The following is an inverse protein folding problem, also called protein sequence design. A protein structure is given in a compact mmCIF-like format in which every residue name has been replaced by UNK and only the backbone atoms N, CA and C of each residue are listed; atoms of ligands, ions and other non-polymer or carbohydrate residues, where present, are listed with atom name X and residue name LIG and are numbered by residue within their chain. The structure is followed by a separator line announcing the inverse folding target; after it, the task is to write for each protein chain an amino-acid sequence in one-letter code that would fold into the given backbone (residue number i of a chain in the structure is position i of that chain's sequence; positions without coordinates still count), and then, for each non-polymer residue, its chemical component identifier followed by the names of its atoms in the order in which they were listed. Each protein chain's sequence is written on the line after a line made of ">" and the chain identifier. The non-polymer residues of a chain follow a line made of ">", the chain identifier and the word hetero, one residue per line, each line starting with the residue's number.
data_IF_102579825028
#
_entry.id   IF_102579825028
#
_cell.length_a   1.000
_cell.length_b   1.000
_cell.length_c   1.000
_cell.angle_alpha   90.00
_cell.angle_beta   90.00
_cell.angle_gamma   90.00
#
_symmetry.space_group_name_H-M   'P 1'
#
loop_
_entity.id
_entity.type
_entity.pdbx_description
1 polymer ?
#
# COMPACT_ATOMS: atom_id res chain seq x y z
N UNK A 1 20.83 17.84 -7.01
CA UNK A 1 20.56 19.11 -5.58
C UNK A 1 19.69 17.38 -4.93
N UNK A 2 20.11 17.37 -3.71
CA UNK A 2 19.33 16.22 -2.60
C UNK A 2 18.46 17.15 -2.17
N UNK A 3 17.16 16.52 -2.37
CA UNK A 3 16.16 16.53 -1.85
C UNK A 3 15.49 15.55 -0.37
N UNK A 4 14.49 16.61 -0.04
CA UNK A 4 14.02 15.82 1.12
C UNK A 4 12.64 14.98 0.89
N UNK A 5 12.09 13.95 1.19
CA UNK A 5 10.99 13.41 0.25
C UNK A 5 9.95 12.68 2.15
N UNK A 6 8.80 12.43 1.64
CA UNK A 6 8.48 11.63 2.77
C UNK A 6 7.55 10.44 1.98
N UNK A 7 7.37 9.45 1.95
CA UNK A 7 6.83 8.03 1.65
C UNK A 7 5.72 7.79 2.72
N UNK A 8 4.24 8.62 2.44
CA UNK A 8 3.19 7.33 3.24
C UNK A 8 2.99 6.40 2.54
N UNK A 9 2.87 5.16 3.75
CA UNK A 9 1.82 4.33 3.95
C UNK A 9 0.97 3.56 4.47
N UNK A 10 0.45 2.40 4.48
CA UNK A 10 -0.97 2.05 5.40
C UNK A 10 0.20 1.97 6.80
N UNK A 11 -0.66 2.22 8.41
CA UNK A 11 -0.52 2.43 9.08
C UNK A 11 0.29 0.88 9.88
N UNK A 12 1.14 0.68 10.47
CA UNK A 12 1.89 -0.92 10.69
C UNK A 12 2.23 -1.49 9.35
N UNK A 13 2.95 -0.58 8.59
CA UNK A 13 3.78 -1.10 7.25
C UNK A 13 5.14 -0.14 7.66
N UNK A 14 4.86 0.63 8.45
CA UNK A 14 6.60 1.87 8.37
C UNK A 14 7.84 1.32 8.12
N UNK A 15 8.01 -0.04 8.56
CA UNK A 15 9.10 -0.81 9.40
C UNK A 15 9.41 -1.52 8.08
N UNK A 16 8.57 -1.89 7.19
CA UNK A 16 8.24 -3.00 6.15
C UNK A 16 8.87 -2.28 5.00
N UNK A 17 7.99 -0.81 4.65
CA UNK A 17 8.24 0.21 3.86
C UNK A 17 9.89 0.57 4.12
N UNK A 18 10.36 0.76 5.05
CA UNK A 18 11.67 1.34 5.49
C UNK A 18 13.01 0.48 5.05
N UNK A 19 12.91 -0.58 4.86
CA UNK A 19 13.16 -2.02 4.85
C UNK A 19 13.15 -2.04 3.17
N UNK A 20 12.04 -1.70 2.32
CA UNK A 20 11.96 -1.91 1.04
C UNK A 20 12.54 -0.85 0.49
N UNK A 21 12.58 0.71 1.22
CA UNK A 21 13.56 2.05 0.88
C UNK A 21 14.71 1.82 0.69
N UNK A 22 15.50 1.17 1.78
CA UNK A 22 16.47 0.64 1.48
C UNK A 22 16.90 -0.71 0.91
N UNK A 23 16.25 -1.33 0.14
CA UNK A 23 16.64 -2.65 -0.35
C UNK A 23 16.55 -1.20 -2.16
N UNK A 24 15.99 -0.45 -2.36
CA UNK A 24 15.87 0.57 -3.08
C UNK A 24 16.85 1.27 -3.50
N UNK A 25 17.28 1.52 -2.14
CA UNK A 25 18.64 2.35 -2.35
C UNK A 25 19.84 1.51 -2.50
N UNK A 26 19.84 0.44 -2.66
CA UNK A 26 21.11 -0.20 -2.83
C UNK A 26 21.62 -0.43 -4.62
N UNK A 27 20.59 0.17 -5.14
CA UNK A 27 20.36 0.89 -6.29
C UNK A 27 20.91 2.18 -6.97
N UNK A 28 20.95 3.07 -5.69
CA UNK A 28 21.40 4.33 -5.82
C UNK A 28 22.43 4.88 -4.87
N UNK A 29 23.40 5.76 -5.21
CA UNK A 29 24.47 6.25 -4.59
C UNK A 29 23.71 7.87 -3.66
N UNK A 30 22.40 8.49 -4.09
CA UNK A 30 22.34 9.23 -3.27
C UNK A 30 21.15 9.03 -2.52
N UNK A 31 20.21 8.10 -2.82
CA UNK A 31 19.27 7.66 -1.65
C UNK A 31 19.48 7.48 -0.53
N UNK A 32 18.95 8.52 0.77
CA UNK A 32 19.16 7.63 1.87
C UNK A 32 17.69 7.63 2.59
N UNK A 33 17.88 6.48 3.07
CA UNK A 33 16.35 6.37 4.08
C UNK A 33 16.25 6.54 5.58
N UNK A 34 15.66 7.66 5.82
CA UNK A 34 16.04 8.66 7.34
C UNK A 34 15.03 7.47 8.75
N UNK A 35 14.71 8.34 9.29
CA UNK A 35 13.32 8.09 10.32
C UNK A 35 12.17 7.81 9.78
N UNK A 36 11.81 6.32 10.62
CA UNK A 36 9.70 6.24 10.32
C UNK A 36 9.28 6.91 11.37
N UNK A 37 8.17 7.51 10.54
CA UNK A 37 6.93 7.93 11.76
C UNK A 37 5.77 7.19 11.35
N UNK A 38 4.77 7.29 12.65
CA UNK A 38 3.57 6.83 12.33
C UNK A 38 3.34 7.39 10.80
N UNK A 39 2.54 6.19 10.10
CA UNK A 39 2.04 6.46 8.86
C UNK A 39 3.10 7.21 7.55
N UNK A 40 3.89 6.61 8.11
CA UNK A 40 5.08 6.69 6.83
C UNK A 40 6.56 6.81 7.13
N UNK A 41 7.63 7.24 6.30
CA UNK A 41 8.79 6.89 5.95
C UNK A 41 9.40 7.84 5.36
N UNK A 42 10.72 8.86 6.17
CA UNK A 42 11.71 9.89 5.51
C UNK A 42 12.54 9.71 5.02
N UNK A 43 12.93 9.96 3.56
CA UNK A 43 13.78 9.43 2.54
C UNK A 43 14.70 11.08 2.38
N UNK A 44 15.62 11.04 1.69
CA UNK A 44 16.21 11.91 1.13
C UNK A 44 16.84 11.17 -0.32
N UNK A 45 17.19 12.12 -1.44
CA UNK A 45 18.09 11.94 -2.74
C UNK A 45 17.77 12.75 -3.57
N UNK A 46 18.29 12.83 -5.24
CA UNK A 46 17.78 13.49 -6.26
C UNK A 46 16.23 13.04 -6.89
N UNK A 47 16.25 13.55 -7.76
CA UNK A 47 14.55 13.40 -8.09
C UNK A 47 14.84 12.01 -8.81
N UNK A 48 15.54 11.72 -9.83
CA UNK A 48 16.05 10.54 -9.65
C UNK A 48 15.57 9.46 -9.20
N UNK A 49 15.76 9.68 -7.65
CA UNK A 49 15.33 8.45 -6.96
C UNK A 49 14.22 8.41 -6.17
N UNK A 50 13.48 9.89 -6.54
CA UNK A 50 11.53 9.47 -6.15
C UNK A 50 11.71 8.79 -7.50
N UNK A 51 12.11 8.63 -8.39
CA UNK A 51 11.64 7.93 -10.02
C UNK A 51 11.75 6.84 -9.81
N UNK A 52 13.00 6.52 -8.91
CA UNK A 52 12.57 4.80 -8.27
C UNK A 52 11.95 4.11 -7.90
N UNK A 53 11.49 5.45 -6.92
CA UNK A 53 10.96 4.72 -5.23
C UNK A 53 9.72 4.83 -6.43
N UNK A 54 9.31 5.28 -6.91
CA UNK A 54 7.68 5.63 -7.32
C UNK A 54 7.24 3.95 -8.41
N UNK A 55 8.46 3.87 -9.22
CA UNK A 55 8.59 2.97 -10.06
C UNK A 55 8.69 1.15 -9.24
N UNK A 56 9.39 1.36 -8.20
CA UNK A 56 9.82 0.06 -7.45
C UNK A 56 8.63 0.03 -6.25
N UNK A 57 8.86 0.94 -5.40
CA UNK A 57 7.70 0.72 -4.25
C UNK A 57 6.36 0.11 -4.08
N UNK A 58 6.24 -0.92 -3.34
CA UNK A 58 5.27 -1.61 -3.38
C UNK A 58 4.42 -1.03 -2.30
N UNK A 59 5.01 -0.90 -1.42
CA UNK A 59 3.94 -0.44 -0.08
C UNK A 59 3.90 0.83 0.13
N UNK A 60 4.83 1.98 -0.42
CA UNK A 60 4.65 3.15 -0.53
C UNK A 60 3.23 3.81 -1.08
N UNK A 61 2.36 4.84 -0.48
CA UNK A 61 0.69 5.16 -1.19
C UNK A 61 1.51 6.19 -2.19
N UNK A 62 2.44 6.98 -1.98
CA UNK A 62 3.04 8.26 -2.80
C UNK A 62 4.27 8.60 -2.18
N UNK A 63 4.89 9.41 -3.31
CA UNK A 63 6.33 10.16 -2.91
C UNK A 63 6.44 11.88 -2.91
N UNK A 64 6.17 11.92 -1.61
CA UNK A 64 6.09 13.20 -1.59
C UNK A 64 7.38 14.35 -1.29
N UNK A 65 7.72 15.09 -2.14
CA UNK A 65 8.41 15.95 -2.34
C UNK A 65 8.29 17.36 -1.15
N UNK A 66 8.90 16.92 -0.10
CA UNK A 66 8.87 18.54 0.45
C UNK A 66 9.61 20.00 0.15
N UNK A 67 8.76 20.60 0.10
CA UNK A 67 8.71 21.77 -0.60
C UNK A 67 9.35 22.69 0.38
N UNK A 68 8.61 22.79 1.36
CA UNK A 68 8.67 23.88 2.49
C UNK A 68 8.47 23.35 4.17
N UNK A 69 8.97 24.08 5.19
CA UNK A 69 8.60 23.33 6.39
C UNK A 69 9.12 24.80 7.44
N UNK A 70 8.06 24.89 7.88
CA UNK A 70 8.14 26.04 9.26
C UNK A 70 7.13 25.38 10.52
N UNK A 71 7.53 26.32 11.62
CA UNK A 71 6.82 26.56 12.56
C UNK A 71 5.51 27.66 12.38
N UNK A 72 4.51 27.50 12.72
CA UNK A 72 3.21 28.29 12.51
C UNK A 72 2.81 28.81 13.84
N UNK A 73 1.47 29.48 14.28
CA UNK A 73 1.21 30.12 15.40
C UNK A 73 0.02 30.37 14.76
N UNK A 74 -0.90 30.90 13.83
CA UNK A 74 -1.84 30.86 12.81
C UNK A 74 -1.52 30.63 11.36
N UNK A 75 -3.39 30.97 10.74
CA UNK A 75 -3.08 30.51 9.07
C UNK A 75 -2.44 31.30 8.18
N UNK A 76 -1.79 32.70 8.09
CA UNK A 76 -1.03 33.35 7.65
C UNK A 76 0.60 33.23 7.60
N UNK A 77 0.91 32.33 9.08
CA UNK A 77 2.28 31.76 8.68
C UNK A 77 2.36 30.84 7.88
N UNK A 78 1.06 30.04 7.61
CA UNK A 78 1.14 29.06 6.53
C UNK A 78 0.82 29.47 5.13
N UNK A 79 -0.09 30.69 4.68
CA UNK A 79 0.28 31.23 3.73
C UNK A 79 1.49 31.93 3.22
N UNK A 80 2.30 32.58 4.13
CA UNK A 80 3.59 33.08 3.81
C UNK A 80 5.11 32.03 3.36
N UNK A 81 5.03 30.76 4.24
CA UNK A 81 5.81 29.30 3.73
C UNK A 81 5.08 29.29 2.27
N UNK A 82 3.75 29.06 2.15
CA UNK A 82 3.23 28.87 0.63
C UNK A 82 3.95 29.93 -0.62
N UNK A 83 3.57 30.80 -0.02
CA UNK A 83 4.12 32.63 -0.91
C UNK A 83 5.57 32.56 -0.95
N UNK A 84 6.52 32.40 -0.19
CA UNK A 84 7.85 32.27 0.19
C UNK A 84 8.65 30.35 -0.93
N UNK A 85 7.94 29.74 -0.95
CA UNK A 85 7.86 28.67 -1.92
C UNK A 85 8.15 28.63 -3.69
N UNK A 86 9.14 28.23 -3.72
CA UNK A 86 10.03 28.15 -5.38
C UNK A 86 8.82 27.40 -6.11
N UNK A 87 7.46 27.46 -6.40
CA UNK A 87 6.74 26.53 -6.94
C UNK A 87 7.25 26.23 -8.41
N UNK A 88 7.55 28.01 -9.19
CA UNK A 88 8.11 27.81 -10.25
C UNK A 88 8.75 27.06 -10.94
N UNK A 89 9.97 26.31 -9.42
CA UNK A 89 10.91 25.56 -10.33
C UNK A 89 10.80 23.86 -10.29
N UNK A 90 9.40 23.47 -10.15
CA UNK A 90 8.93 22.59 -10.54
C UNK A 90 7.87 22.29 -11.68
N UNK A 91 7.15 23.61 -11.62
CA UNK A 91 6.00 23.37 -12.93
C UNK A 91 5.33 24.97 -13.19
N UNK A 92 5.29 25.36 -14.11
CA UNK A 92 4.43 26.15 -14.79
C UNK A 92 2.85 26.41 -14.31
N UNK A 93 2.54 27.86 -14.88
CA UNK A 93 1.20 28.22 -15.37
C UNK A 93 0.20 27.39 -15.65
N UNK A 94 0.78 26.59 -16.73
CA UNK A 94 -0.18 25.71 -17.82
C UNK A 94 -0.66 24.24 -17.27
N UNK A 95 0.00 24.19 -16.31
CA UNK A 95 -0.47 22.89 -15.20
C UNK A 95 -1.60 23.45 -14.24
N UNK A 96 -2.37 22.49 -13.98
CA UNK A 96 -3.71 22.45 -13.07
C UNK A 96 -3.41 21.91 -11.69
N UNK A 97 -3.48 23.01 -10.42
CA UNK A 97 -2.97 22.35 -9.23
C UNK A 97 -4.24 21.68 -8.28
N UNK A 98 -4.30 21.30 -7.22
CA UNK A 98 -5.14 20.70 -5.98
C UNK A 98 -4.15 20.87 -4.74
N UNK A 99 -4.93 21.51 -3.64
CA UNK A 99 -4.20 21.49 -2.55
C UNK A 99 -4.97 20.60 -1.61
N UNK A 100 -4.41 19.75 -0.59
CA UNK A 100 -5.03 19.03 0.21
C UNK A 100 -4.24 19.01 1.54
N UNK A 101 -4.94 19.08 2.93
CA UNK A 101 -4.54 19.45 3.82
C UNK A 101 -4.99 18.75 4.79
N UNK A 102 -3.67 18.01 5.49
CA UNK A 102 -4.64 17.31 7.16
C UNK A 102 -3.68 17.43 7.90
N UNK A 103 -3.80 17.32 9.24
CA UNK A 103 -3.61 17.95 10.10
C UNK A 103 -3.64 16.67 11.76
N UNK A 104 -2.78 16.63 12.39
CA UNK A 104 -2.43 16.15 13.71
C UNK A 104 -2.59 16.93 14.69
N UNK A 105 -3.37 17.18 15.76
CA UNK A 105 -3.45 17.64 16.88
C UNK A 105 -2.67 19.19 16.39
N UNK A 106 -3.86 19.69 15.56
CA UNK A 106 -3.41 21.19 14.87
C UNK A 106 -4.21 21.62 15.93
N UNK A 107 -3.76 23.05 16.25
CA UNK A 107 -4.51 24.50 17.58
C UNK A 107 -5.60 24.72 16.00
N UNK A 108 -5.41 25.01 15.08
CA UNK A 108 -6.18 25.58 13.63
C UNK A 108 -7.13 24.56 13.58
N UNK A 109 -8.70 25.21 13.36
CA UNK A 109 -9.73 24.14 13.04
C UNK A 109 -10.31 24.21 11.69
N UNK A 110 -10.13 25.10 10.98
CA UNK A 110 -10.85 24.85 9.99
C UNK A 110 -9.74 24.65 8.35
N UNK A 111 -9.64 23.18 7.95
CA UNK A 111 -8.46 22.43 7.16
C UNK A 111 -8.87 23.23 5.78
N UNK A 112 -10.45 23.62 5.76
CA UNK A 112 -11.03 23.87 4.51
C UNK A 112 -9.95 25.63 4.31
N UNK A 113 -10.17 26.21 5.28
CA UNK A 113 -9.71 27.77 5.19
C UNK A 113 -8.00 27.74 5.09
N UNK A 114 -7.59 26.70 5.55
CA UNK A 114 -6.08 26.42 5.50
C UNK A 114 -5.41 25.78 4.00
N UNK A 115 -6.50 24.87 3.59
CA UNK A 115 -6.35 24.55 1.83
C UNK A 115 -6.40 25.75 1.20
N UNK A 116 -7.63 26.66 1.53
CA UNK A 116 -7.94 28.03 0.66
C UNK A 116 -6.47 28.93 0.27
N UNK A 117 -6.53 29.08 1.67
CA UNK A 117 -4.87 29.85 1.69
C UNK A 117 -3.99 29.43 1.16
N UNK A 118 -3.44 28.19 1.10
CA UNK A 118 -2.40 27.58 0.46
C UNK A 118 -2.07 27.35 -0.52
N UNK A 119 -3.50 27.63 -1.58
CA UNK A 119 -3.91 27.46 -2.75
C UNK A 119 -4.19 29.10 -2.92
N UNK A 120 -4.93 29.55 -2.69
CA UNK A 120 -4.00 31.22 -2.70
C UNK A 120 -2.71 32.04 -2.61
N UNK A 121 -2.31 31.38 -2.06
CA UNK A 121 -0.45 32.12 -1.89
C UNK A 121 0.43 31.08 -2.83
N UNK A 122 -0.01 29.92 -3.31
CA UNK A 122 0.63 29.42 -4.70
C UNK A 122 0.19 30.52 -6.38
N UNK A 123 -1.56 31.05 -6.17
CA UNK A 123 -1.34 31.16 -6.91
C UNK A 123 -0.87 32.98 -7.08
N UNK A 124 -0.85 33.62 -5.76
CA UNK A 124 -0.53 34.78 -5.72
C UNK A 124 1.04 34.82 -6.15
N UNK A 125 1.58 33.76 -5.92
CA UNK A 125 3.20 33.43 -6.07
C UNK A 125 3.40 33.75 -7.49
N UNK A 126 3.08 32.86 -8.66
CA UNK A 126 2.30 32.77 -10.08
C UNK A 126 2.13 34.08 -10.38
N UNK A 127 1.36 34.73 -10.16
CA UNK A 127 0.86 36.37 -10.48
C UNK A 127 2.21 37.05 -10.31
N UNK A 128 2.94 36.97 -9.04
CA UNK A 128 3.82 38.06 -9.07
C UNK A 128 5.08 37.74 -9.71
N UNK A 129 5.09 36.41 -10.27
CA UNK A 129 6.38 36.41 -10.91
C UNK A 129 6.24 35.76 -12.62
N UNK A 130 4.93 35.46 -12.88
CA UNK A 130 5.02 35.39 -14.24
C UNK A 130 3.49 36.01 -14.91
N UNK A 131 2.57 36.86 -14.11
CA UNK A 131 1.85 37.84 -14.25
C UNK A 131 0.28 37.18 -14.56
N UNK A 132 0.34 35.49 -14.00
CA UNK A 132 -0.82 34.85 -14.36
C UNK A 132 -0.59 33.57 -13.56
N UNK A 133 -1.94 32.71 -13.26
CA UNK A 133 -2.04 31.93 -12.31
C UNK A 133 -2.51 30.77 -12.76
N UNK A 134 -1.95 29.70 -11.97
CA UNK A 134 -2.54 27.98 -12.58
C UNK A 134 -3.83 28.51 -12.50
N UNK A 135 -4.39 27.08 -13.40
CA UNK A 135 -5.63 26.52 -12.97
C UNK A 135 -5.82 25.35 -11.79
N UNK A 136 -7.19 25.56 -10.88
CA UNK A 136 -7.54 24.72 -10.23
C UNK A 136 -8.42 23.39 -10.83
N UNK A 137 -7.92 22.18 -10.62
CA UNK A 137 -8.77 20.71 -11.21
C UNK A 137 -8.85 20.20 -9.82
N UNK A 138 -9.87 19.74 -9.19
CA UNK A 138 -10.26 18.64 -7.96
C UNK A 138 -10.45 17.06 -8.30
N UNK A 139 -10.38 17.56 -9.46
CA UNK A 139 -10.83 16.08 -9.96
C UNK A 139 -9.62 15.26 -10.69
N UNK A 140 -9.02 15.99 -11.82
CA UNK A 140 -7.90 15.25 -12.27
C UNK A 140 -6.66 16.36 -12.36
N UNK A 141 -6.31 16.31 -11.55
CA UNK A 141 -5.17 18.11 -11.27
C UNK A 141 -3.52 17.44 -12.10
N UNK A 142 -2.63 18.04 -12.73
CA UNK A 142 -1.32 18.19 -12.91
C UNK A 142 -0.58 17.51 -12.25
N UNK A 143 -0.74 18.62 -10.73
CA UNK A 143 -0.05 18.71 -9.49
C UNK A 143 -0.78 18.95 -8.27
N UNK A 144 -0.80 18.08 -7.56
CA UNK A 144 -1.62 17.74 -6.59
C UNK A 144 -0.04 18.13 -4.93
N UNK A 145 -1.39 19.34 -4.23
CA UNK A 145 0.19 19.86 -2.98
C UNK A 145 -0.57 19.51 -2.19
N UNK A 146 0.33 19.00 -1.06
CA UNK A 146 -0.10 18.45 0.25
C UNK A 146 0.65 19.01 1.56
N UNK A 147 -0.53 19.89 2.53
CA UNK A 147 0.13 19.95 3.51
C UNK A 147 -0.45 19.50 4.62
N UNK A 148 0.76 19.26 5.44
CA UNK A 148 0.56 18.29 6.65
C UNK A 148 0.78 19.31 8.00
N UNK A 149 0.10 19.75 8.70
CA UNK A 149 0.28 20.28 9.91
C UNK A 149 -0.26 19.53 11.36
N UNK A 150 1.10 19.54 12.22
CA UNK A 150 0.78 19.31 13.43
C UNK A 150 0.86 20.04 14.74
N UNK A 151 0.89 19.74 15.69
CA UNK A 151 0.71 20.73 16.95
C UNK A 151 1.15 22.21 16.88
N UNK A 152 2.51 22.11 16.15
CA UNK A 152 3.55 23.24 15.96
C UNK A 152 4.14 23.74 14.73
N UNK A 153 4.25 22.78 13.56
CA UNK A 153 4.95 23.16 12.39
C UNK A 153 3.63 22.54 11.29
N UNK A 154 4.09 23.42 9.91
CA UNK A 154 3.70 23.05 8.93
C UNK A 154 4.48 22.72 7.74
N UNK A 155 4.35 21.78 7.02
CA UNK A 155 5.12 20.78 6.09
C UNK A 155 3.95 20.74 4.71
N UNK A 156 4.88 21.94 3.96
CA UNK A 156 4.42 21.90 2.36
C UNK A 156 5.11 20.94 1.12
N UNK A 157 4.38 19.68 0.59
CA UNK A 157 4.98 18.92 -0.18
C UNK A 157 4.64 18.89 -1.93
N UNK A 158 5.15 18.42 -2.88
CA UNK A 158 4.84 18.26 -3.75
C UNK A 158 4.71 16.74 -4.52
N UNK A 159 3.59 16.25 -4.50
CA UNK A 159 3.75 14.80 -5.36
C UNK A 159 3.82 14.84 -6.23
N UNK A 160 5.13 13.80 -6.09
CA UNK A 160 5.57 13.35 -7.16
C UNK A 160 5.04 12.37 -8.01
N UNK A 161 4.30 11.83 -7.30
CA UNK A 161 3.10 10.23 -8.02
C UNK A 161 2.40 10.26 -8.72
N UNK A 162 1.13 11.39 -8.57
CA UNK A 162 0.23 11.98 -8.63
C UNK A 162 -1.02 10.60 -8.64
N UNK A 163 -1.35 10.08 -9.20
CA UNK A 163 -2.72 9.29 -8.31
C UNK A 163 -1.97 8.24 -7.47
N UNK A 164 -2.44 7.64 -6.53
CA UNK A 164 -1.62 6.71 -5.60
C UNK A 164 -1.23 5.65 -5.70
N UNK A 165 -0.01 5.02 -5.85
CA UNK A 165 0.68 4.34 -6.01
C UNK A 165 0.12 2.65 -6.05
N UNK A 166 -0.81 2.28 -4.49
CA UNK A 166 -2.01 1.24 -4.71
C UNK A 166 -2.74 0.94 -6.01
N UNK A 167 -3.12 2.01 -7.10
CA UNK A 167 -3.54 2.09 -7.87
C UNK A 167 -2.52 1.51 -9.33
N UNK A 168 -2.50 0.18 -9.43
CA UNK A 168 -1.13 -0.35 -10.51
C UNK A 168 -1.93 -0.48 -11.94
N UNK A 169 -3.02 -0.19 -12.02
CA UNK A 169 -3.48 0.06 -13.55
C UNK A 169 -4.54 -1.29 -13.71
N UNK A 170 -3.81 -2.17 -12.86
CA UNK A 170 -4.76 -3.76 -13.85
C UNK A 170 -6.39 -4.36 -13.29
N UNK A 171 -6.40 -3.13 -11.67
CA UNK A 171 -7.49 -3.37 -11.20
C UNK A 171 -8.97 -2.47 -11.88
N UNK A 172 -9.57 -3.18 -12.45
CA UNK A 172 -11.12 -2.69 -13.40
C UNK A 172 -12.23 -2.55 -12.87
N UNK A 173 -12.21 -3.89 -12.41
CA UNK A 173 -13.32 -4.35 -11.28
C UNK A 173 -12.96 -4.68 -9.81
N UNK A 174 -14.09 -4.38 -8.74
CA UNK A 174 -14.06 -4.34 -7.66
C UNK A 174 -15.29 -5.51 -6.52
N UNK A 175 -14.42 -6.28 -6.33
CA UNK A 175 -15.42 -6.89 -5.18
C UNK A 175 -16.08 -5.87 -3.93
N UNK A 176 -17.04 -6.36 -3.14
CA UNK A 176 -17.06 -5.00 -1.75
C UNK A 176 -15.53 -5.31 -0.90
N UNK A 177 -15.08 -4.01 -0.85
CA UNK A 177 -14.60 -3.53 0.52
C UNK A 177 -13.06 -4.51 0.11
N UNK A 178 -12.51 -4.07 -1.09
CA UNK A 178 -10.60 -4.89 -1.93
C UNK A 178 -9.66 -4.56 -0.88
N UNK A 179 -9.03 -5.18 -0.35
CA UNK A 179 -7.61 -4.99 -0.04
C UNK A 179 -7.07 -3.93 -1.16
N UNK A 180 -6.27 -2.96 -0.26
CA UNK A 180 -5.54 -2.77 -1.67
C UNK A 180 -4.13 -3.07 -1.54
N UNK A 181 -3.87 -2.82 -2.69
CA UNK A 181 -2.81 -3.32 -3.28
C UNK A 181 -0.98 -3.33 -2.54
N UNK A 182 -0.74 -2.02 -2.06
CA UNK A 182 0.09 -1.74 -1.25
C UNK A 182 0.12 -2.73 -0.04
N UNK A 183 -1.06 -2.56 0.69
CA UNK A 183 -1.20 -3.06 1.78
C UNK A 183 -1.22 -4.65 1.81
N UNK A 184 -1.66 -5.34 0.57
CA UNK A 184 -1.56 -6.86 0.25
C UNK A 184 -0.08 -7.52 0.27
N UNK A 185 0.52 -6.05 -0.88
CA UNK A 185 2.29 -6.50 -0.49
C UNK A 185 3.16 -6.40 0.75
N UNK A 186 2.60 -5.46 1.68
CA UNK A 186 2.94 -5.37 2.74
C UNK A 186 2.70 -6.53 4.00
N UNK A 187 1.49 -6.87 3.53
CA UNK A 187 1.01 -8.17 4.32
C UNK A 187 2.00 -9.40 4.06
N UNK A 188 2.68 -9.56 2.58
CA UNK A 188 3.47 -10.92 2.29
C UNK A 188 4.83 -10.40 2.69
N UNK A 189 5.22 -8.92 3.04
CA UNK A 189 6.44 -9.24 3.24
C UNK A 189 6.11 -9.59 5.32
N UNK A 190 5.77 -8.77 5.91
CA UNK A 190 5.28 -8.86 7.27
C UNK A 190 4.92 -10.53 7.51
N UNK A 191 4.38 -11.30 6.91
CA UNK A 191 4.21 -12.38 7.21
C UNK A 191 5.15 -13.38 6.67
N UNK A 192 6.61 -12.49 5.55
CA UNK A 192 8.12 -13.46 6.15
C UNK A 192 7.73 -14.39 4.67
N UNK A 193 6.90 -13.51 3.38
CA UNK A 193 6.96 -14.70 2.23
C UNK A 193 7.77 -14.03 1.35
N UNK A 194 9.09 -15.07 0.38
CA UNK A 194 9.72 -14.64 0.05
C UNK A 194 9.40 -15.09 -1.48
N UNK A 195 9.92 -14.45 -2.55
CA UNK A 195 9.76 -15.07 -3.61
C UNK A 195 9.91 -16.71 -4.31
N UNK A 196 9.10 -17.77 -4.57
CA UNK A 196 9.77 -19.16 -4.74
C UNK A 196 9.13 -19.67 -3.44
N UNK A 197 8.54 -19.27 -2.49
CA UNK A 197 8.10 -19.94 -1.38
C UNK A 197 6.73 -20.52 -1.58
N UNK A 198 6.40 -21.30 -1.51
CA UNK A 198 4.56 -21.73 -1.73
C UNK A 198 4.24 -20.72 -1.05
N UNK A 199 2.81 -20.17 -1.56
CA UNK A 199 1.98 -19.34 -1.16
C UNK A 199 -0.02 -20.02 -1.69
N UNK A 200 -0.44 -20.58 -0.45
CA UNK A 200 -1.66 -20.20 -1.03
C UNK A 200 -2.67 -19.30 -0.47
N UNK A 201 -3.61 -18.97 -1.00
CA UNK A 201 -4.72 -17.86 -0.40
C UNK A 201 -5.84 -18.78 -0.92
N UNK A 202 -6.62 -19.39 0.05
CA UNK A 202 -7.51 -20.08 0.21
C UNK A 202 -9.36 -19.09 -0.06
N UNK A 203 -9.56 -17.92 -0.32
CA UNK A 203 -10.58 -17.16 0.19
C UNK A 203 -9.97 -15.81 -1.12
N UNK A 204 -9.67 -15.95 -1.77
CA UNK A 204 -8.55 -15.14 -2.89
C UNK A 204 -9.41 -13.99 -3.69
N UNK A 205 -10.58 -14.02 -3.38
CA UNK A 205 -11.55 -12.96 -3.82
C UNK A 205 -11.23 -12.27 -5.25
N UNK A 206 -11.05 -11.72 -5.72
CA UNK A 206 -10.42 -10.75 -7.14
C UNK A 206 -8.66 -10.52 -6.98
N UNK A 207 -7.90 -12.09 -6.42
CA UNK A 207 -6.64 -12.07 -6.60
C UNK A 207 -5.67 -10.98 -6.02
N UNK A 208 -5.94 -10.00 -5.43
CA UNK A 208 -5.21 -9.14 -5.10
C UNK A 208 -3.74 -9.64 -4.41
N UNK A 209 -3.88 -10.71 -3.19
CA UNK A 209 -2.49 -11.17 -2.85
C UNK A 209 -1.94 -11.67 -3.77
N UNK A 210 -2.78 -12.69 -4.32
CA UNK A 210 -1.82 -13.29 -5.14
C UNK A 210 -1.36 -12.56 -7.01
N UNK A 211 -1.65 -11.55 -7.18
CA UNK A 211 -1.14 -10.78 -8.13
C UNK A 211 0.15 -9.86 -7.65
N UNK A 212 -0.26 -9.03 -6.26
CA UNK A 212 1.29 -8.52 -5.61
C UNK A 212 2.38 -9.26 -5.43
N UNK A 213 1.66 -10.93 -5.04
CA UNK A 213 3.32 -12.29 -5.05
C UNK A 213 3.77 -12.65 -6.27
N UNK A 214 3.03 -12.85 -7.65
CA UNK A 214 3.57 -12.85 -9.03
C UNK A 214 4.18 -11.98 -9.00
N UNK A 215 3.63 -11.12 -9.02
CA UNK A 215 4.81 -9.71 -9.52
C UNK A 215 6.20 -9.61 -8.82
N UNK A 216 5.95 -9.61 -7.46
CA UNK A 216 7.04 -9.98 -6.75
C UNK A 216 7.99 -11.31 -6.92
N UNK A 217 7.51 -12.27 -7.64
CA UNK A 217 8.28 -13.35 -7.79
C UNK A 217 8.99 -13.38 -9.26
N UNK A 218 8.05 -12.61 -10.36
CA UNK A 218 8.21 -12.35 -11.69
C UNK A 218 9.15 -11.26 -11.85
N UNK A 219 9.33 -10.74 -10.68
CA UNK A 219 10.11 -9.14 -10.90
C UNK A 219 9.87 -7.91 -11.29
N UNK A 220 8.38 -8.07 -11.27
CA UNK A 220 7.72 -6.55 -11.96
C UNK A 220 7.65 -5.54 -11.12
N UNK A 221 8.26 -4.47 -11.66
CA UNK A 221 7.68 -3.38 -10.82
C UNK A 221 6.61 -2.79 -11.17
N UNK A 222 5.49 -2.35 -9.92
CA UNK A 222 4.53 -2.25 -9.37
C UNK A 222 4.29 -1.02 -10.27
N UNK A 223 4.82 0.13 -10.44
CA UNK A 223 5.34 0.93 -10.87
C UNK A 223 5.08 1.40 -12.54
N UNK A 224 5.62 -0.25 -13.35
CA UNK A 224 5.64 -0.49 -14.57
C UNK A 224 4.59 0.40 -15.87
N UNK A 225 3.46 0.11 -15.32
CA UNK A 225 2.31 0.08 -16.35
C UNK A 225 2.02 1.57 -16.22
N UNK A 226 2.34 2.80 -15.59
CA UNK A 226 1.75 3.64 -15.03
C UNK A 226 2.38 5.02 -15.16
N UNK A 227 1.69 6.12 -15.80
CA UNK A 227 2.41 7.85 -15.49
C UNK A 227 2.41 8.11 -14.19
N UNK A 228 3.30 9.02 -13.96
CA UNK A 228 3.54 9.59 -12.78
C UNK A 228 3.72 11.51 -12.71
N UNK A 229 3.49 11.85 -11.72
CA UNK A 229 3.22 13.30 -12.16
C UNK A 229 4.49 13.96 -12.15
N UNK A 230 5.64 13.33 -11.43
CA UNK A 230 6.88 14.40 -11.71
C UNK A 230 7.24 14.22 -13.36
N UNK A 231 7.01 13.19 -14.10
CA UNK A 231 7.13 13.16 -15.76
C UNK A 231 6.56 14.94 -16.18
N UNK A 232 5.69 15.77 -15.67
CA UNK A 232 5.81 17.00 -15.62
C UNK A 232 6.39 18.01 -15.27
N UNK A 233 6.77 17.48 -14.63
CA UNK A 233 8.10 18.24 -13.58
C UNK A 233 9.31 19.20 -14.70
N UNK A 234 9.25 20.83 -14.55
CA UNK A 234 10.23 21.15 -15.24
C UNK A 234 11.61 20.55 -15.25
N UNK A 235 12.13 19.94 -14.48
CA UNK A 235 13.30 19.25 -14.39
C UNK A 235 13.47 17.81 -14.43
N UNK A 236 12.39 17.32 -14.90
CA UNK A 236 12.56 16.19 -15.54
C UNK A 236 13.27 15.65 -16.08
N UNK A 237 14.21 14.92 -16.45
CA UNK A 237 14.81 14.25 -17.70
C UNK A 237 14.35 12.93 -18.02
N UNK A 238 13.52 12.96 -19.29
CA UNK A 238 13.04 11.73 -20.22
C UNK A 238 14.10 11.28 -20.76
N UNK A 239 15.50 10.93 -20.69
CA UNK A 239 16.08 10.02 -21.09
C UNK A 239 16.82 9.46 -19.93
N UNK A 240 16.53 9.71 -18.53
CA UNK A 240 17.31 9.19 -17.57
C UNK A 240 16.01 8.14 -17.05
N UNK A 241 14.78 8.38 -17.11
CA UNK A 241 13.58 7.78 -16.97
C UNK A 241 13.57 6.57 -17.69
N UNK A 242 13.67 6.58 -19.16
CA UNK A 242 13.82 6.04 -19.86
C UNK A 242 14.65 4.79 -19.96
N UNK A 243 16.13 5.32 -19.87
CA UNK A 243 16.98 4.61 -19.51
C UNK A 243 16.79 3.79 -17.60
N UNK A 244 15.94 4.22 -17.15
CA UNK A 244 16.16 3.39 -16.02
C UNK A 244 14.42 2.28 -15.97
N UNK A 245 13.57 2.60 -17.06
CA UNK A 245 12.89 1.52 -17.58
C UNK A 245 13.29 0.64 -18.29
N UNK A 246 14.52 0.46 -18.96
CA UNK A 246 14.66 -0.20 -20.23
C UNK A 246 15.59 -1.12 -19.04
N UNK A 247 16.65 -0.53 -18.56
CA UNK A 247 17.40 -1.45 -17.42
C UNK A 247 16.75 -2.52 -16.71
N UNK A 248 15.55 -2.73 -16.61
CA UNK A 248 14.73 -3.62 -16.26
C UNK A 248 14.91 -5.14 -16.60
N UNK A 249 15.18 -6.19 -15.44
CA UNK A 249 15.37 -7.41 -16.22
C UNK A 249 14.45 -7.76 -16.73
N UNK A 250 13.96 -9.10 -17.56
CA UNK A 250 12.89 -9.42 -17.90
C UNK A 250 12.80 -10.16 -17.49
N UNK A 251 11.25 -10.56 -16.92
CA UNK A 251 10.62 -11.08 -15.56
C UNK A 251 10.97 -12.44 -15.20
N UNK A 252 11.37 -12.86 -14.55
CA UNK A 252 11.41 -14.45 -13.83
C UNK A 252 10.18 -14.69 -13.99
N UNK A 253 10.20 -16.20 -15.04
CA UNK A 253 9.09 -17.24 -14.85
C UNK A 253 9.16 -18.36 -14.93
N UNK A 254 8.59 -18.86 -13.95
CA UNK A 254 9.33 -19.97 -12.52
C UNK A 254 9.05 -21.01 -13.83
N UNK A 255 9.53 -22.26 -13.87
CA UNK A 255 8.91 -23.38 -14.13
C UNK A 255 8.09 -24.62 -13.30
N UNK A 256 7.86 -24.46 -11.91
CA UNK A 256 6.49 -25.04 -11.68
C UNK A 256 5.61 -24.15 -10.96
N UNK A 257 4.27 -23.82 -10.45
CA UNK A 257 3.46 -23.52 -9.84
C UNK A 257 3.81 -23.20 -8.73
N UNK A 258 4.20 -22.25 -7.70
CA UNK A 258 4.54 -21.80 -6.18
C UNK A 258 3.55 -20.93 -5.75
N UNK A 259 2.53 -20.31 -6.68
CA UNK A 259 1.41 -19.60 -6.16
C UNK A 259 0.11 -19.99 -6.15
N UNK A 260 -0.59 -20.22 -5.58
CA UNK A 260 -2.06 -21.04 -5.30
C UNK A 260 -3.23 -20.24 -4.70
N UNK A 261 -4.33 -20.50 -5.58
CA UNK A 261 -5.53 -19.65 -5.25
C UNK A 261 -7.03 -20.71 -4.80
N UNK A 262 -7.78 -20.07 -4.22
CA UNK A 262 -9.17 -20.32 -4.31
C UNK A 262 -9.87 -19.64 -3.84
N UNK A 263 -11.36 -19.91 -4.58
CA UNK A 263 -12.13 -18.92 -3.74
C UNK A 263 -13.55 -20.00 -4.13
N UNK A 264 -14.21 -19.52 -3.14
CA UNK A 264 -16.04 -20.50 -2.87
C UNK A 264 -16.55 -20.08 -4.51
N UNK A 265 -16.62 -19.03 -4.84
CA UNK A 265 -17.55 -17.95 -6.13
C UNK A 265 -16.31 -18.25 -7.11
N UNK A 266 -17.09 -18.79 -7.89
CA UNK A 266 -16.50 -18.96 -9.51
C UNK A 266 -16.40 -17.67 -10.38
N UNK A 267 -17.33 -16.41 -9.81
CA UNK A 267 -16.89 -14.83 -10.43
C UNK A 267 -16.20 -14.70 -9.96
N UNK A 268 -15.36 -14.72 -8.23
CA UNK A 268 -14.11 -13.58 -8.15
C UNK A 268 -13.27 -14.21 -8.67
N UNK A 269 -13.46 -16.17 -8.85
CA UNK A 269 -12.75 -16.53 -9.88
C UNK A 269 -12.24 -15.61 -11.31
N UNK A 270 -13.14 -16.07 -11.77
CA UNK A 270 -12.90 -14.62 -13.48
C UNK A 270 -12.64 -13.71 -12.93
N UNK A 271 -13.30 -12.74 -12.23
CA UNK A 271 -12.21 -11.61 -12.09
C UNK A 271 -11.12 -11.67 -11.74
N UNK A 272 -10.26 -12.81 -10.79
CA UNK A 272 -9.27 -12.71 -10.35
C UNK A 272 -8.55 -13.45 -11.57
N UNK A 273 -8.69 -14.07 -12.56
CA UNK A 273 -8.09 -14.41 -13.86
C UNK A 273 -7.66 -13.13 -14.59
N UNK A 274 -9.06 -11.79 -14.93
CA UNK A 274 -8.66 -11.00 -15.93
C UNK A 274 -7.83 -10.21 -15.19
N UNK A 275 -8.00 -10.37 -13.85
CA UNK A 275 -7.24 -9.09 -13.02
C UNK A 275 -5.38 -9.43 -13.47
N UNK A 276 -5.23 -10.73 -12.91
CA UNK A 276 -3.74 -11.62 -13.47
C UNK A 276 -3.21 -11.13 -14.98
N UNK A 277 -4.29 -11.32 -15.68
CA UNK A 277 -3.70 -11.13 -17.36
C UNK A 277 -3.38 -9.46 -17.42
N UNK A 278 -4.23 -8.89 -16.91
CA UNK A 278 -4.21 -7.69 -16.54
C UNK A 278 -3.04 -6.60 -15.94
N UNK A 279 -2.20 -7.08 -15.02
CA UNK A 279 -1.08 -7.16 -14.33
C UNK A 279 -0.06 -8.02 -15.14
N UNK A 280 -0.22 -8.25 -16.34
CA UNK A 280 0.83 -9.00 -16.92
C UNK A 280 1.94 -9.59 -16.67
N UNK A 281 1.17 -10.92 -15.55
CA UNK A 281 2.02 -11.82 -14.71
C UNK A 281 2.35 -12.80 -16.28
N UNK A 282 3.71 -13.00 -16.43
CA UNK A 282 3.85 -13.94 -17.68
C UNK A 282 4.05 -15.68 -17.47
N UNK A 283 3.16 -15.89 -16.54
CA UNK A 283 2.59 -17.57 -15.93
C UNK A 283 1.19 -17.53 -15.49
N UNK A 284 0.88 -19.03 -15.17
CA UNK A 284 -0.17 -19.25 -14.82
C UNK A 284 -0.09 -19.94 -13.33
N UNK A 285 -1.51 -18.77 -13.04
CA UNK A 285 -1.38 -19.27 -11.24
C UNK A 285 -2.78 -20.62 -11.62
N UNK A 286 -2.88 -21.40 -10.29
CA UNK A 286 -3.69 -22.34 -10.48
C UNK A 286 -4.89 -21.85 -9.63
N UNK A 287 -5.84 -21.80 -10.03
CA UNK A 287 -7.25 -21.03 -9.10
C UNK A 287 -8.08 -22.37 -8.98
N UNK A 288 -8.46 -22.88 -8.55
CA UNK A 288 -9.69 -23.78 -8.01
C UNK A 288 -10.82 -23.03 -7.21
N UNK A 289 -12.36 -23.49 -7.75
CA UNK A 289 -13.48 -23.10 -7.69
C UNK A 289 -13.48 -24.45 -6.31
N UNK A 290 -13.35 -23.89 -4.74
CA UNK A 290 -13.21 -24.26 -3.50
C UNK A 290 -13.87 -24.21 -2.07
N UNK A 291 -14.47 -24.51 -1.61
CA UNK A 291 -14.43 -23.91 0.15
C UNK A 291 -13.70 -24.11 0.51
N UNK A 292 -12.73 -23.25 1.30
CA UNK A 292 -11.87 -22.76 2.48
C UNK A 292 -11.84 -24.03 3.86
N UNK A 293 -13.08 -24.79 3.85
CA UNK A 293 -12.87 -25.87 4.64
C UNK A 293 -12.39 -26.95 4.17
N UNK A 294 -12.64 -27.30 2.77
CA UNK A 294 -12.02 -28.13 1.87
C UNK A 294 -10.63 -27.82 1.35
N UNK A 295 -9.98 -27.03 1.59
CA UNK A 295 -9.04 -27.39 0.97
C UNK A 295 -7.78 -27.62 1.51
N UNK A 296 -6.86 -28.40 0.68
CA UNK A 296 -5.43 -28.93 0.90
C UNK A 296 -4.17 -28.02 0.38
N UNK A 297 -2.78 -28.69 1.28
CA UNK A 297 -2.04 -28.14 0.50
C UNK A 297 -1.82 -28.51 -0.93
N UNK A 298 -0.92 -27.89 -1.63
CA UNK A 298 -1.39 -27.24 -2.82
C UNK A 298 -0.08 -28.08 -3.53
N UNK A 299 0.91 -28.74 -2.84
CA UNK A 299 1.79 -29.51 -3.20
C UNK A 299 2.40 -29.85 -1.86
N UNK A 300 3.75 -30.50 -1.83
CA UNK A 300 4.30 -31.39 -0.76
C UNK A 300 4.98 -30.60 0.10
N UNK A 301 5.49 -29.32 -0.34
CA UNK A 301 6.38 -28.27 0.77
C UNK A 301 5.40 -27.64 1.28
N UNK A 302 6.27 -27.44 2.45
CA UNK A 302 5.34 -26.33 3.31
C UNK A 302 5.52 -24.99 3.13
N UNK A 303 4.54 -24.07 2.93
CA UNK A 303 4.73 -22.46 2.69
C UNK A 303 3.82 -21.68 3.41
N UNK A 304 3.58 -20.39 2.86
CA UNK A 304 2.38 -19.68 3.53
C UNK A 304 1.08 -19.86 3.09
N UNK A 305 0.30 -20.06 3.65
CA UNK A 305 -1.19 -19.64 3.67
C UNK A 305 -1.75 -18.41 4.05
N UNK A 306 -2.14 -17.03 3.45
CA UNK A 306 -2.45 -16.02 3.61
C UNK A 306 -4.09 -15.87 2.78
N UNK A 307 -4.49 -14.95 3.97
CA UNK A 307 -5.88 -14.49 3.14
C UNK A 307 -6.53 -13.71 4.10
N UNK A 308 -7.46 -12.92 3.45
CA UNK A 308 -8.26 -11.93 4.09
C UNK A 308 -9.88 -12.36 3.91
N UNK A 309 -9.90 -13.40 5.03
CA UNK A 309 -11.55 -13.55 5.09
C UNK A 309 -12.61 -12.77 5.23
N UNK A 310 -13.59 -13.15 4.73
CA UNK A 310 -14.50 -12.28 4.89
C UNK A 310 -14.69 -12.02 5.79
N UNK A 311 -15.40 -10.64 6.23
CA UNK A 311 -16.37 -10.35 7.92
C UNK A 311 -17.81 -10.35 7.49
N UNK A 312 -17.96 -10.74 8.63
CA UNK A 312 -19.52 -10.85 9.10
C UNK A 312 -19.95 -9.26 8.26
N UNK A 313 -21.24 -8.85 7.46
CA UNK A 313 -21.79 -7.78 7.06
C UNK A 313 -22.15 -6.85 8.26
N UNK A 314 -21.64 -6.66 8.86
CA UNK A 314 -21.82 -5.63 10.20
C UNK A 314 -20.96 -5.23 10.99
N UNK A 315 -19.81 -4.94 10.67
CA UNK A 315 -18.66 -3.64 10.55
C UNK A 315 -19.06 -2.53 10.29
N UNK A 316 -19.80 -1.99 11.85
CA UNK A 316 -20.37 -0.50 11.62
C UNK A 316 -18.98 0.36 11.11
N UNK A 317 -19.24 1.45 10.34
CA UNK A 317 -18.10 1.96 10.32
C UNK A 317 -17.33 2.76 11.31
N UNK A 318 -17.67 2.70 13.29
CA UNK A 318 -17.11 3.40 13.83
C UNK A 318 -15.90 2.19 14.37
N UNK A 319 -15.92 0.80 14.13
CA UNK A 319 -14.84 -0.13 14.25
C UNK A 319 -15.41 -0.21 16.11
N UNK A 320 -16.10 -0.39 16.39
CA UNK A 320 -17.06 -1.29 17.78
C UNK A 320 -17.25 -2.56 17.76
N UNK A 321 -16.32 -3.40 17.64
CA UNK A 321 -16.31 -4.73 17.64
C UNK A 321 -16.28 -5.33 19.00
N UNK A 322 -18.02 -4.80 19.29
CA UNK A 322 -18.43 -5.46 20.31
C UNK A 322 -19.72 -6.04 20.64
N UNK A 323 -19.97 -6.65 19.04
CA UNK A 323 -20.92 -7.89 18.47
C UNK A 323 -20.19 -9.13 18.96
N UNK A 324 -21.67 -10.28 19.30
CA UNK A 324 -20.77 -11.44 19.69
C UNK A 324 -20.58 -12.09 18.24
N UNK A 325 -20.22 -12.64 17.30
CA UNK A 325 -19.90 -13.34 16.10
C UNK A 325 -20.89 -14.02 15.81
N UNK A 326 -21.60 -14.51 14.53
CA UNK A 326 -23.13 -14.95 14.57
C UNK A 326 -22.15 -16.39 14.22
N UNK A 327 -23.35 -17.46 14.75
CA UNK A 327 -23.04 -18.85 14.93
C UNK A 327 -22.98 -19.22 13.72
N UNK A 328 -23.21 -18.94 12.08
CA UNK A 328 -22.64 -19.27 10.92
C UNK A 328 -20.64 -18.94 10.98
N UNK A 329 -20.40 -17.98 11.15
CA UNK A 329 -19.38 -17.51 11.60
C UNK A 329 -18.45 -18.11 12.43
N UNK A 330 -19.06 -18.39 13.66
CA UNK A 330 -18.33 -19.52 14.56
C UNK A 330 -18.16 -21.01 13.77
N UNK A 331 -18.95 -21.73 12.93
CA UNK A 331 -18.68 -22.94 12.81
C UNK A 331 -18.19 -23.00 11.44
N UNK A 332 -18.24 -21.81 10.98
CA UNK A 332 -17.30 -21.85 9.19
C UNK A 332 -15.61 -21.94 10.30
N UNK A 333 -15.60 -20.98 10.74
CA UNK A 333 -13.75 -20.66 11.23
C UNK A 333 -13.48 -22.13 12.13
N UNK A 334 -14.56 -22.25 13.15
CA UNK A 334 -14.25 -23.83 13.94
C UNK A 334 -13.37 -25.15 12.54
N UNK A 335 -14.60 -24.81 11.72
CA UNK A 335 -14.32 -25.87 10.82
C UNK A 335 -13.06 -26.00 9.82
N UNK A 336 -12.55 -24.61 9.40
CA UNK A 336 -11.39 -24.52 9.22
C UNK A 336 -10.19 -24.05 9.36
N UNK A 337 -10.27 -23.86 11.05
CA UNK A 337 -9.19 -24.26 12.14
C UNK A 337 -9.38 -25.63 12.23
N UNK A 338 -9.87 -26.52 11.84
CA UNK A 338 -9.67 -27.97 12.24
C UNK A 338 -8.61 -28.39 10.46
N UNK A 339 -9.26 -28.09 9.54
CA UNK A 339 -9.02 -28.16 8.74
C UNK A 339 -7.00 -27.84 8.36
N UNK A 340 -6.96 -26.40 9.06
CA UNK A 340 -5.04 -25.91 9.56
C UNK A 340 -4.69 -26.84 10.27
N UNK A 341 -5.46 -27.48 10.98
CA UNK A 341 -4.68 -28.14 11.90
C UNK A 341 -4.85 -29.50 11.32
N UNK A 342 -5.28 -30.36 10.57
CA UNK A 342 -5.43 -31.25 10.41
C UNK A 342 -4.21 -31.76 8.69
N UNK A 343 -4.36 -30.54 8.13
CA UNK A 343 -4.13 -30.49 6.82
C UNK A 343 -3.06 -29.84 6.50
N UNK A 344 -2.54 -28.83 7.08
CA UNK A 344 -1.31 -27.73 6.82
C UNK A 344 0.19 -27.80 8.16
N UNK A 345 -0.13 -29.16 8.10
CA UNK A 345 1.75 -29.59 9.36
C UNK A 345 3.08 -28.65 8.55
N UNK A 346 3.46 -27.76 9.52
CA UNK A 346 4.93 -27.20 8.63
C UNK A 346 4.59 -26.06 7.69
N UNK A 347 3.20 -25.73 7.32
CA UNK A 347 2.83 -24.45 6.98
C UNK A 347 2.47 -23.21 8.01
N UNK A 348 3.06 -22.10 7.56
CA UNK A 348 2.22 -20.67 8.57
C UNK A 348 1.24 -20.23 7.79
N UNK A 349 0.69 -20.04 8.71
CA UNK A 349 -0.47 -19.55 8.09
C UNK A 349 -0.79 -17.95 8.82
N UNK A 350 -1.26 -17.28 7.64
CA UNK A 350 -1.72 -15.72 8.51
C UNK A 350 -2.53 -15.33 7.95
N UNK A 351 -3.72 -15.06 8.73
CA UNK A 351 -4.91 -14.35 8.07
C UNK A 351 -5.05 -12.68 8.81
N UNK A 352 -5.42 -11.73 7.93
CA UNK A 352 -6.00 -10.73 8.07
C UNK A 352 -7.41 -10.10 8.07
N UNK A 353 -7.53 -9.57 9.21
CA UNK A 353 -8.89 -9.71 9.81
C UNK A 353 -9.23 -8.41 10.48
N UNK A 354 -10.44 -7.62 11.06
CA UNK A 354 -10.82 -6.66 11.63
C UNK A 354 -11.46 -7.46 13.20
N UNK A 355 -11.96 -8.80 12.81
CA UNK A 355 -12.33 -9.35 13.28
C UNK A 355 -11.33 -10.06 14.91
N UNK A 356 -10.92 -9.14 15.91
CA UNK A 356 -10.18 -10.06 17.25
C UNK A 356 -10.90 -11.00 17.93
N UNK A 357 -11.83 -11.73 18.07
CA UNK A 357 -12.09 -13.04 17.95
C UNK A 357 -11.98 -13.89 17.27
N UNK A 358 -10.94 -14.07 15.92
CA UNK A 358 -10.68 -15.27 14.87
C UNK A 358 -9.85 -15.97 15.88
N UNK A 359 -9.10 -16.17 16.45
CA UNK A 359 -7.92 -16.91 16.72
C UNK A 359 -9.30 -18.15 18.06
N UNK A 360 -10.07 -17.43 18.55
CA UNK A 360 -10.73 -18.04 19.31
C UNK A 360 -11.92 -19.18 18.53
N UNK A 361 -12.33 -17.94 17.54
CA UNK A 361 -13.43 -19.04 16.74
C UNK A 361 -13.04 -19.97 15.69
N UNK A 362 -11.51 -20.17 15.59
CA UNK A 362 -10.35 -20.81 14.88
C UNK A 362 -10.21 -22.05 15.46
N UNK A 363 -10.06 -21.74 17.15
CA UNK A 363 -9.64 -22.55 18.28
C UNK A 363 -7.99 -22.92 17.63
N UNK A 364 -7.24 -22.13 17.37
CA UNK A 364 -6.23 -21.70 17.31
C UNK A 364 -5.56 -20.71 18.29
N UNK A 365 -4.09 -21.36 18.66
CA UNK A 365 -3.37 -20.07 19.80
C UNK A 365 -2.67 -19.30 18.45
N UNK A 366 -2.78 -18.30 18.17
CA UNK A 366 -1.87 -17.28 17.26
C UNK A 366 -0.10 -17.21 17.88
N UNK A 367 0.89 -17.40 17.17
CA UNK A 367 1.93 -17.31 17.16
C UNK A 367 2.71 -15.82 17.44
N UNK A 368 1.73 -14.94 16.65
CA UNK A 368 2.06 -13.51 16.85
C UNK A 368 0.45 -12.63 16.01
N UNK A 369 0.53 -11.39 16.43
CA UNK A 369 -0.46 -10.69 16.28
C UNK A 369 -0.06 -9.43 16.05
N UNK A 370 -0.20 -8.88 14.91
CA UNK A 370 0.88 -7.40 14.13
C UNK A 370 -0.48 -6.91 13.99
N UNK A 371 -0.65 -5.29 14.39
CA UNK A 371 -1.77 -4.38 13.80
C UNK A 371 -1.45 -3.52 12.88
N UNK A 372 -2.41 -3.33 11.78
CA UNK A 372 -2.76 -2.22 11.00
C UNK A 372 -3.78 -1.72 10.58
N UNK A 373 -3.70 -1.21 9.86
CA UNK A 373 -5.15 0.00 9.61
C UNK A 373 -5.36 0.12 8.12
N UNK A 374 -6.88 -0.83 7.76
CA UNK A 374 -7.16 -0.35 6.07
C UNK A 374 -8.00 0.91 6.05
N UNK A 375 -7.27 2.04 5.99
CA UNK A 375 -8.15 2.92 5.90
C UNK A 375 -8.52 2.84 7.24
N UNK A 376 -9.66 3.57 7.94
CA UNK A 376 -9.88 3.84 9.55
C UNK A 376 -10.04 2.65 10.35
N UNK A 377 -10.29 1.37 9.29
CA UNK A 377 -10.62 0.54 10.55
C UNK A 377 -9.20 -0.42 10.74
N UNK A 378 -9.25 -0.76 12.43
CA UNK A 378 -8.09 -1.09 13.02
C UNK A 378 -8.08 -2.79 12.18
N UNK A 379 -6.80 -3.49 11.85
CA UNK A 379 -7.33 -4.72 11.64
C UNK A 379 -5.83 -5.51 12.54
N UNK A 380 -5.97 -6.72 12.41
CA UNK A 380 -4.96 -7.82 12.75
C UNK A 380 -4.36 -8.50 11.91
N UNK A 381 -2.85 -8.73 11.83
CA UNK A 381 -2.60 -9.98 10.94
C UNK A 381 -2.11 -10.88 11.82
N UNK A 382 -2.93 -11.97 12.36
CA UNK A 382 -2.73 -13.14 13.07
C UNK A 382 -1.91 -13.86 12.06
N UNK A 383 -1.33 -14.79 13.10
CA UNK A 383 0.05 -15.44 12.33
C UNK A 383 0.00 -16.58 13.47
N UNK A 384 -0.06 -18.17 12.77
CA UNK A 384 0.00 -19.86 13.27
C UNK A 384 0.96 -20.43 12.78
N UNK A 385 1.45 -20.91 13.15
CA UNK A 385 2.66 -21.86 12.72
C UNK A 385 2.11 -22.96 13.54
N UNK A 386 1.65 -23.82 12.05
CA UNK A 386 1.43 -25.35 12.00
C UNK A 386 1.91 -26.31 12.20
N UNK A 387 2.27 -27.22 13.41
CA UNK A 387 2.62 -28.25 13.87
C UNK A 387 2.02 -29.44 13.89
N UNK A 388 3.12 -30.74 13.27
CA UNK A 388 1.78 -31.75 13.50
C UNK A 388 2.46 -31.93 15.12
N UNK A 389 1.26 -33.30 15.26
CA UNK A 389 0.53 -33.49 16.49
C UNK A 389 -0.07 -32.59 17.57
N UNK A 390 -0.96 -33.14 18.76
CA UNK A 390 -1.38 -32.13 19.64
C UNK A 390 -0.40 -31.44 20.50
N UNK A 391 -0.58 -30.14 20.79
CA UNK A 391 -0.05 -29.55 21.85
C UNK A 391 -0.45 -29.57 23.11
N UNK A 392 -1.07 -30.63 23.62
CA UNK A 392 -1.50 -31.40 24.62
C UNK A 392 -0.08 -31.42 25.52
N UNK A 393 0.49 -30.47 26.21
CA UNK A 393 1.47 -30.91 27.34
C UNK A 393 0.41 -31.73 27.90
N UNK A 394 0.70 -32.87 28.23
CA UNK A 394 0.30 -33.85 29.12
C UNK A 394 1.01 -33.40 30.71
N UNK A 395 0.17 -32.87 31.01
CA UNK A 395 0.92 -32.81 32.80
C UNK A 395 0.60 -33.36 33.80
#
# INVERSE_FOLDING_TARGET
>A
MNHSYFCPCPRGLEAALAAELGEIATQSRTLKVHNQVPGGVHCSGQLSDAMRINLHSRIASRVLLRIGHTGYTNENDIYDLALASTWENWFGINHTIRVDVTAIKSPLKSLEFITLKIKDAICDRFRDREGERPSVDTRTPDMRISGFLDARTVTLYLDTSGEPLFKRGWRLETGDAPLRENLAAGLLRVAGWTPGTPLLDPMCGSGTLLIEAAQMLAGIPPGINRSFAFEKFHNFEATEWQAMREALPAPNVPTTPTIFGSDISGDMLVMARHNLERAGIPFDIPLKQIEAQEVKPPIDTPGLLIANPPYGERIDVRGDSTQEPDAMAIAFFSAFGSVLKNRFAGWTVCLFTADLTLPRMLRLKESKKTPFFNGAIECRLFRFEMVAGSNRKIV
#
